data_IF_537462641907
#
_entry.id   IF_537462641907
#
_cell.length_a   1.000
_cell.length_b   1.000
_cell.length_c   1.000
_cell.angle_alpha   90.00
_cell.angle_beta   90.00
_cell.angle_gamma   90.00
#
_symmetry.space_group_name_H-M   'P 1'
#
loop_
_entity.id
_entity.type
_entity.pdbx_description
1 polymer ?
#
# COMPACT_ATOMS: atom_id res chain seq x y z
N UNK A 1 10.15 -23.83 -7.74
CA UNK A 1 11.38 -22.87 -7.59
C UNK A 1 11.15 -22.32 -6.12
N UNK A 2 12.93 -22.15 -5.75
CA UNK A 2 12.79 -21.98 -4.54
C UNK A 2 12.31 -20.71 -4.13
N UNK A 3 11.63 -19.85 -3.40
CA UNK A 3 11.23 -18.08 -3.16
C UNK A 3 12.57 -18.35 -2.44
N UNK A 4 13.12 -17.08 -3.34
CA UNK A 4 14.40 -16.33 -3.13
C UNK A 4 14.27 -14.98 -2.63
N UNK A 5 14.50 -15.25 -1.45
CA UNK A 5 14.80 -13.59 -0.84
C UNK A 5 15.29 -12.14 -1.79
N UNK A 6 14.84 -11.04 -1.46
CA UNK A 6 15.29 -9.39 -1.87
C UNK A 6 16.21 -9.28 -0.64
N UNK A 7 17.31 -8.42 -1.04
CA UNK A 7 18.05 -7.76 -0.17
C UNK A 7 18.25 -6.60 0.19
N UNK A 8 18.26 -6.32 1.33
CA UNK A 8 17.88 -4.94 2.04
C UNK A 8 19.02 -4.74 3.21
N UNK A 9 18.71 -3.23 3.37
CA UNK A 9 19.65 -2.46 4.05
C UNK A 9 19.85 -3.11 5.21
N UNK A 10 21.59 -3.13 5.70
CA UNK A 10 22.36 -4.49 6.82
C UNK A 10 21.99 -5.21 6.39
N UNK A 11 21.90 -6.32 5.16
CA UNK A 11 22.44 -7.16 4.40
C UNK A 11 23.81 -7.68 4.52
N UNK A 12 24.26 -8.82 5.46
CA UNK A 12 25.65 -9.58 5.25
C UNK A 12 26.41 -9.68 4.11
N UNK A 13 27.69 -9.09 3.72
CA UNK A 13 28.22 -9.88 2.82
C UNK A 13 29.98 -10.46 3.19
N UNK A 14 30.24 -10.99 2.91
CA UNK A 14 31.77 -11.67 2.92
C UNK A 14 32.51 -11.78 1.46
N UNK A 15 33.96 -11.42 1.66
CA UNK A 15 34.57 -12.06 0.07
C UNK A 15 35.10 -13.52 0.27
N UNK A 16 35.12 -14.18 -0.59
CA UNK A 16 35.98 -15.26 -0.69
C UNK A 16 37.50 -15.37 -0.74
N UNK A 17 38.12 -14.27 -0.81
CA UNK A 17 39.05 -13.93 -0.99
C UNK A 17 39.85 -13.27 0.21
N UNK A 18 38.67 -12.85 1.44
CA UNK A 18 39.84 -13.03 2.32
C UNK A 18 40.57 -13.69 3.46
N UNK A 19 41.77 -13.67 3.87
CA UNK A 19 42.74 -14.12 4.62
C UNK A 19 41.78 -14.95 5.85
N UNK A 20 40.90 -14.05 6.53
CA UNK A 20 40.48 -14.71 7.80
C UNK A 20 38.97 -13.97 7.54
N UNK A 21 37.92 -15.25 7.68
CA UNK A 21 36.37 -14.46 7.18
C UNK A 21 35.83 -13.58 8.35
N UNK A 22 35.53 -12.31 7.79
CA UNK A 22 35.05 -11.20 8.24
C UNK A 22 34.08 -10.64 6.88
N UNK A 23 33.10 -10.57 7.93
CA UNK A 23 31.90 -9.82 7.19
C UNK A 23 31.65 -8.59 7.72
N UNK A 24 30.70 -7.76 6.54
CA UNK A 24 30.48 -6.41 6.66
C UNK A 24 29.20 -6.28 6.03
N UNK A 25 28.44 -5.41 6.40
CA UNK A 25 27.35 -4.82 5.77
C UNK A 25 27.15 -3.75 5.14
N UNK A 26 25.91 -4.01 4.10
CA UNK A 26 25.22 -3.42 3.15
C UNK A 26 24.62 -2.27 3.43
N UNK A 27 24.98 -1.29 2.89
CA UNK A 27 24.45 0.00 3.26
C UNK A 27 23.90 0.81 1.69
N UNK A 28 22.52 0.48 1.41
CA UNK A 28 22.13 0.92 0.09
C UNK A 28 22.03 2.55 0.08
N UNK A 29 22.60 3.16 -0.87
CA UNK A 29 23.22 4.80 -1.10
C UNK A 29 22.23 4.93 -2.52
N UNK A 30 22.08 3.95 -3.59
CA UNK A 30 21.31 4.11 -4.32
C UNK A 30 19.54 4.83 -4.40
N UNK A 31 19.17 4.54 -3.78
CA UNK A 31 17.92 4.98 -3.68
C UNK A 31 17.39 5.16 -1.93
N UNK A 32 16.42 5.60 -1.96
CA UNK A 32 15.43 6.71 -0.93
C UNK A 32 13.85 5.78 -0.54
N UNK A 33 13.44 5.29 -1.46
CA UNK A 33 11.93 5.03 -1.88
C UNK A 33 11.39 3.28 -1.27
N UNK A 34 12.21 2.54 -1.95
CA UNK A 34 12.12 1.15 -1.94
C UNK A 34 12.45 0.69 -0.41
N UNK A 35 11.55 0.03 0.24
CA UNK A 35 11.10 -0.77 1.41
C UNK A 35 11.23 -2.29 1.13
N UNK A 36 11.81 -3.07 1.74
CA UNK A 36 11.53 -4.67 2.06
C UNK A 36 11.27 -5.00 3.27
N UNK A 37 10.37 -5.62 3.92
CA UNK A 37 10.68 -6.36 5.24
C UNK A 37 10.57 -5.53 6.38
N UNK A 38 10.18 -4.49 6.57
CA UNK A 38 10.33 -3.15 7.31
C UNK A 38 8.70 -2.29 7.26
N UNK A 39 7.97 -2.57 8.89
CA UNK A 39 6.93 -2.60 9.30
C UNK A 39 6.99 -1.05 8.56
N UNK A 40 7.91 0.01 9.20
CA UNK A 40 7.85 1.33 9.41
C UNK A 40 8.39 2.02 8.09
N UNK A 41 8.27 1.01 7.04
CA UNK A 41 9.45 1.89 5.78
C UNK A 41 9.95 2.56 5.57
N UNK A 42 11.01 2.61 6.80
CA UNK A 42 12.46 3.47 7.04
C UNK A 42 13.39 3.56 7.09
N UNK A 43 14.17 2.00 7.40
CA UNK A 43 15.15 1.21 7.99
C UNK A 43 16.00 0.52 6.97
N UNK A 44 14.70 -0.15 5.87
CA UNK A 44 15.13 -1.72 5.25
C UNK A 44 15.35 -1.24 3.60
N UNK A 45 15.85 -0.44 3.20
CA UNK A 45 15.89 -0.09 1.75
C UNK A 45 16.25 -1.33 1.29
N UNK A 46 15.33 -1.39 -0.04
CA UNK A 46 16.16 -2.34 -1.04
C UNK A 46 16.95 -2.22 -1.66
N UNK A 47 18.45 -3.18 -1.55
CA UNK A 47 19.51 -2.78 -2.44
C UNK A 47 19.34 -3.35 -4.00
N UNK A 48 19.80 -2.79 -4.55
CA UNK A 48 20.46 -2.67 -6.31
C UNK A 48 21.12 -2.83 -6.60
N UNK A 49 21.08 -3.55 -8.24
CA UNK A 49 22.65 -3.42 -8.91
C UNK A 49 23.03 -2.06 -9.25
N UNK A 50 22.73 -0.77 -8.78
CA UNK A 50 23.58 0.56 -8.76
C UNK A 50 24.16 0.73 -7.31
N UNK A 51 24.27 0.08 -5.72
CA UNK A 51 24.71 0.15 -4.67
C UNK A 51 26.44 -0.37 -5.26
N UNK A 52 26.73 0.25 -6.41
CA UNK A 52 28.22 -0.04 -6.16
C UNK A 52 29.09 1.35 -5.68
N UNK A 53 30.78 1.08 -5.60
CA UNK A 53 31.40 2.26 -4.61
C UNK A 53 31.60 1.65 -3.45
N UNK A 54 31.73 2.25 -2.54
CA UNK A 54 32.07 1.96 -1.13
C UNK A 54 30.61 2.41 -0.30
N UNK A 55 29.64 1.05 -0.77
CA UNK A 55 28.66 0.80 0.26
C UNK A 55 28.39 0.25 1.02
N UNK A 56 29.44 -0.16 1.84
CA UNK A 56 29.68 -1.21 2.91
C UNK A 56 29.89 -0.57 4.30
N UNK A 57 29.61 -0.77 5.58
CA UNK A 57 29.92 -0.18 6.89
C UNK A 57 31.06 0.11 7.10
N UNK A 58 31.96 -1.09 7.14
CA UNK A 58 33.25 -1.13 7.02
C UNK A 58 34.46 -0.56 5.98
N UNK A 59 33.45 -0.98 4.50
CA UNK A 59 33.97 -1.22 3.43
C UNK A 59 35.89 -1.93 3.18
N UNK A 60 35.77 -2.73 3.90
CA UNK A 60 36.82 -3.61 4.10
C UNK A 60 36.37 -5.12 4.52
N UNK A 61 36.91 -6.42 4.12
CA UNK A 61 36.92 -7.41 4.62
C UNK A 61 38.11 -8.19 5.51
N UNK A 62 39.42 -7.49 6.13
CA UNK A 62 40.12 -7.83 6.84
C UNK A 62 41.29 -7.73 5.45
N UNK A 63 41.88 -8.53 5.33
CA UNK A 63 43.65 -8.93 4.60
C UNK A 63 42.49 -9.51 3.53
N UNK A 64 43.38 -8.79 2.52
CA UNK A 64 42.87 -9.85 1.03
C UNK A 64 43.84 -10.79 0.61
N UNK A 65 43.68 -12.16 0.50
CA UNK A 65 44.65 -13.33 -0.86
C UNK A 65 44.86 -12.72 -2.16
N UNK A 66 44.09 -12.01 -2.86
CA UNK A 66 44.58 -11.37 -3.92
C UNK A 66 45.48 -9.97 -3.89
N UNK A 67 45.90 -9.65 -2.60
CA UNK A 67 47.28 -8.91 -2.27
C UNK A 67 47.79 -9.17 -1.80
N UNK A 68 48.87 -9.65 -2.03
CA UNK A 68 49.84 -10.06 -1.23
C UNK A 68 51.13 -9.33 -0.94
N UNK A 69 51.67 -8.58 0.23
CA UNK A 69 52.82 -7.56 0.17
C UNK A 69 54.18 -7.87 0.87
N UNK A 70 55.03 -9.26 0.20
CA UNK A 70 56.46 -9.64 0.82
C UNK A 70 55.42 -11.13 1.76
N UNK A 71 55.99 -11.13 3.14
CA UNK A 71 55.52 -12.19 4.05
C UNK A 71 54.02 -12.25 4.32
N UNK A 72 52.94 -10.80 4.11
CA UNK A 72 51.51 -10.71 4.61
C UNK A 72 50.84 -10.33 3.36
N UNK A 73 49.94 -9.76 3.66
CA UNK A 73 48.69 -9.70 2.91
C UNK A 73 48.00 -8.17 3.17
N UNK A 74 48.23 -7.30 2.19
CA UNK A 74 47.63 -5.89 2.21
C UNK A 74 46.02 -5.81 2.63
N UNK A 75 45.83 -4.72 3.27
CA UNK A 75 44.36 -4.89 3.90
C UNK A 75 43.17 -4.63 2.71
N UNK A 76 42.00 -5.67 2.27
CA UNK A 76 40.75 -5.12 1.56
C UNK A 76 40.50 -3.61 1.28
N UNK A 77 40.52 -3.37 0.34
CA UNK A 77 39.28 -2.14 -0.11
C UNK A 77 37.99 -2.65 -1.00
N UNK A 78 37.21 -2.82 -0.27
CA UNK A 78 35.65 -3.36 -0.63
C UNK A 78 34.93 -2.49 -1.49
N UNK A 79 35.53 -1.92 -2.61
CA UNK A 79 34.37 -1.43 -3.66
C UNK A 79 33.99 -2.12 -4.63
N UNK A 80 33.02 -2.16 -4.73
CA UNK A 80 31.87 -2.71 -5.32
C UNK A 80 32.00 -2.25 -6.62
N UNK A 81 32.12 -2.82 -7.80
CA UNK A 81 32.22 -2.19 -9.25
C UNK A 81 31.08 -2.65 -10.02
N UNK A 82 30.28 -3.97 -9.73
CA UNK A 82 29.07 -4.28 -10.49
C UNK A 82 28.70 -5.70 -9.33
N UNK A 83 27.56 -5.88 -10.04
CA UNK A 83 26.28 -6.60 -9.37
C UNK A 83 26.06 -7.50 -10.21
N UNK A 84 26.44 -9.29 -9.92
CA UNK A 84 25.20 -10.20 -10.79
C UNK A 84 24.61 -10.97 -10.26
N UNK A 85 23.46 -11.69 -10.93
CA UNK A 85 22.39 -12.18 -10.30
C UNK A 85 20.76 -11.78 -9.53
N UNK A 86 21.00 -10.33 -10.24
CA UNK A 86 19.65 -9.77 -9.57
C UNK A 86 18.43 -9.50 -10.42
N UNK A 87 17.44 -9.25 -10.11
CA UNK A 87 15.99 -9.45 -10.52
C UNK A 87 15.51 -8.85 -11.70
N UNK A 88 15.79 -9.38 -12.45
CA UNK A 88 15.75 -8.89 -14.13
C UNK A 88 14.04 -7.81 -14.21
N UNK A 89 12.88 -8.98 -13.57
CA UNK A 89 11.72 -8.50 -13.88
C UNK A 89 11.11 -7.16 -13.51
N UNK A 90 11.60 -6.82 -12.47
CA UNK A 90 11.65 -5.53 -11.72
C UNK A 90 12.41 -4.52 -11.84
N UNK A 91 12.13 -3.04 -12.08
CA UNK A 91 12.65 -1.89 -12.04
C UNK A 91 12.83 -0.99 -10.13
N UNK A 92 13.45 -0.67 -9.89
CA UNK A 92 13.22 0.35 -9.01
C UNK A 92 13.39 1.47 -9.78
N UNK A 93 12.70 3.00 -8.58
CA UNK A 93 12.51 4.30 -9.15
C UNK A 93 14.31 4.29 -9.34
N UNK A 94 15.38 4.44 -9.01
CA UNK A 94 16.88 4.41 -9.49
C UNK A 94 16.85 3.90 -10.77
N UNK A 95 16.33 3.21 -11.21
CA UNK A 95 16.17 2.70 -12.94
C UNK A 95 17.17 1.45 -12.28
N UNK A 96 17.57 0.85 -11.19
CA UNK A 96 18.24 -0.10 -10.56
C UNK A 96 17.44 -1.12 -10.56
N UNK A 97 18.29 -2.54 -10.69
CA UNK A 97 17.25 -3.81 -10.66
C UNK A 97 17.21 -4.42 -9.28
N UNK A 98 16.84 -4.82 -8.45
CA UNK A 98 16.50 -4.98 -6.86
C UNK A 98 17.90 -6.74 -7.00
N UNK A 99 18.69 -6.36 -5.75
CA UNK A 99 19.73 -7.62 -5.55
C UNK A 99 18.44 -8.68 -5.25
N UNK A 100 18.89 -10.09 -5.26
CA UNK A 100 18.60 -11.60 -4.86
C UNK A 100 19.90 -11.85 -3.60
N UNK A 101 19.33 -12.88 -3.02
CA UNK A 101 20.08 -13.36 -1.66
C UNK A 101 21.21 -14.48 -2.50
N UNK A 102 21.09 -14.52 -3.77
CA UNK A 102 22.34 -15.51 -4.66
C UNK A 102 22.88 -13.99 -5.40
N UNK A 103 22.66 -12.92 -5.12
CA UNK A 103 23.66 -12.25 -5.75
C UNK A 103 24.86 -11.86 -5.29
N UNK A 104 25.86 -11.56 -6.62
CA UNK A 104 27.30 -11.54 -6.41
C UNK A 104 27.67 -10.51 -6.29
N UNK A 105 29.00 -9.66 -5.90
CA UNK A 105 29.43 -8.63 -6.30
C UNK A 105 30.78 -8.70 -6.40
N UNK A 106 31.22 -8.01 -7.29
CA UNK A 106 32.66 -8.14 -8.02
C UNK A 106 33.57 -6.67 -7.49
N UNK A 107 34.60 -6.84 -6.86
CA UNK A 107 35.68 -5.77 -6.63
C UNK A 107 36.46 -5.48 -7.55
N UNK A 108 37.50 -4.50 -7.67
CA UNK A 108 38.79 -4.52 -8.49
C UNK A 108 40.04 -5.17 -7.97
N UNK A 109 39.89 -5.61 -6.99
CA UNK A 109 41.16 -6.73 -7.25
C UNK A 109 41.01 -8.02 -7.08
N UNK A 110 39.70 -8.26 -6.87
CA UNK A 110 39.00 -9.95 -6.97
C UNK A 110 39.15 -10.63 -8.07
N UNK A 111 38.59 -11.56 -8.31
CA UNK A 111 37.61 -12.03 -9.28
C UNK A 111 36.30 -11.84 -9.76
N UNK A 112 35.93 -11.66 -10.68
CA UNK A 112 34.33 -11.51 -10.71
C UNK A 112 33.34 -12.39 -9.92
N UNK A 113 32.60 -11.89 -9.52
CA UNK A 113 31.76 -12.64 -8.15
C UNK A 113 32.39 -13.12 -7.26
N UNK A 114 33.26 -11.95 -6.47
CA UNK A 114 34.03 -12.39 -4.98
C UNK A 114 33.19 -12.33 -3.66
N UNK A 115 32.06 -11.36 -3.61
CA UNK A 115 31.45 -11.08 -2.75
C UNK A 115 30.32 -11.39 -2.79
N UNK A 116 29.81 -12.11 -1.99
CA UNK A 116 28.75 -13.09 -1.36
C UNK A 116 27.65 -12.80 -0.12
N UNK A 117 26.71 -12.66 -0.34
CA UNK A 117 25.51 -12.11 0.31
C UNK A 117 25.46 -13.21 1.36
N UNK A 118 25.61 -13.16 2.33
CA UNK A 118 25.47 -14.52 3.51
C UNK A 118 23.91 -14.14 3.86
N UNK A 119 23.54 -13.22 4.30
CA UNK A 119 22.10 -12.77 5.03
C UNK A 119 21.27 -11.64 4.50
N UNK A 120 20.53 -11.70 3.96
CA UNK A 120 19.57 -11.00 3.09
C UNK A 120 19.58 -9.49 3.97
N UNK A 121 19.25 -9.69 4.72
CA UNK A 121 19.08 -8.32 5.75
C UNK A 121 17.91 -8.09 5.85
N UNK A 122 16.91 -8.90 5.87
CA UNK A 122 15.16 -9.25 6.14
C UNK A 122 15.44 -9.72 7.80
N UNK A 123 14.97 -9.36 8.95
CA UNK A 123 14.86 -9.98 9.93
C UNK A 123 13.22 -10.13 10.01
N UNK A 124 12.84 -11.78 10.36
CA UNK A 124 11.41 -12.29 10.39
C UNK A 124 11.42 -12.09 11.92
N UNK A 125 10.33 -10.59 12.17
CA UNK A 125 9.80 -10.70 13.23
C UNK A 125 8.61 -11.68 13.27
N UNK A 126 8.70 -12.61 14.87
CA UNK A 126 7.74 -13.68 15.02
C UNK A 126 6.21 -13.05 15.10
N UNK A 127 5.46 -13.14 13.36
CA UNK A 127 3.80 -13.06 13.81
C UNK A 127 3.33 -13.59 14.51
N UNK A 128 1.89 -13.38 14.63
CA UNK A 128 1.08 -14.39 15.34
C UNK A 128 0.78 -15.71 14.33
N UNK A 129 0.84 -15.53 13.22
CA UNK A 129 1.33 -16.62 12.25
C UNK A 129 1.95 -17.69 12.32
N UNK A 130 3.05 -17.18 12.54
CA UNK A 130 4.09 -18.42 12.76
C UNK A 130 4.27 -19.01 13.86
N UNK A 131 3.40 -18.27 15.26
CA UNK A 131 2.90 -19.51 16.25
C UNK A 131 1.93 -20.22 16.05
N UNK A 132 1.23 -19.76 15.05
CA UNK A 132 -0.15 -21.16 14.69
C UNK A 132 0.27 -21.99 13.88
N UNK A 133 1.30 -21.84 12.86
CA UNK A 133 2.31 -22.82 11.89
C UNK A 133 3.42 -23.45 12.90
N UNK A 134 3.66 -23.05 13.99
CA UNK A 134 4.62 -23.81 14.75
C UNK A 134 4.10 -25.56 15.63
N UNK A 135 4.60 -26.57 15.29
CA UNK A 135 4.17 -27.96 15.54
C UNK A 135 4.22 -27.98 17.10
N UNK A 136 3.04 -27.82 17.88
CA UNK A 136 2.88 -27.49 19.00
C UNK A 136 3.35 -28.47 19.94
N UNK A 137 4.29 -29.20 19.70
CA UNK A 137 4.79 -30.40 20.56
C UNK A 137 6.40 -29.89 20.49
N UNK A 138 6.94 -29.40 19.83
CA UNK A 138 7.95 -28.60 19.90
C UNK A 138 8.30 -27.46 20.43
N UNK A 139 7.11 -26.42 20.35
CA UNK A 139 6.88 -25.83 21.01
C UNK A 139 6.73 -25.30 22.89
N UNK A 140 6.02 -26.42 23.46
CA UNK A 140 6.17 -27.36 24.29
C UNK A 140 7.37 -27.35 25.31
N UNK A 141 7.88 -28.05 24.19
CA UNK A 141 9.96 -28.30 24.39
C UNK A 141 10.36 -27.18 24.90
N UNK A 142 10.14 -26.11 24.42
CA UNK A 142 10.83 -24.98 24.21
C UNK A 142 10.48 -23.98 24.96
N UNK A 143 9.26 -23.85 25.27
CA UNK A 143 8.58 -22.89 26.31
C UNK A 143 7.48 -23.26 27.50
N UNK A 144 7.69 -24.69 28.10
CA UNK A 144 6.85 -25.43 28.72
C UNK A 144 5.67 -24.65 29.56
N UNK A 145 6.05 -22.98 29.70
CA UNK A 145 4.89 -21.92 30.44
C UNK A 145 3.60 -21.36 29.75
N UNK A 146 4.01 -21.52 28.62
CA UNK A 146 3.15 -21.10 26.96
C UNK A 146 1.83 -22.41 26.77
N UNK A 147 0.73 -22.09 28.01
CA UNK A 147 -0.47 -23.35 27.66
C UNK A 147 -1.50 -22.59 26.90
N UNK A 148 -1.42 -23.95 25.80
CA UNK A 148 -2.45 -22.94 24.17
C UNK A 148 -3.48 -23.70 24.52
N UNK A 149 -4.19 -24.94 25.67
CA UNK A 149 -5.27 -25.60 25.92
C UNK A 149 -6.32 -24.92 26.37
N UNK A 150 -6.83 -23.98 25.19
CA UNK A 150 -8.12 -23.16 25.47
C UNK A 150 -8.51 -22.08 24.17
N UNK A 151 -7.92 -22.19 23.24
CA UNK A 151 -8.32 -21.79 21.55
C UNK A 151 -8.94 -23.13 21.19
N UNK A 152 -10.25 -23.83 21.57
CA UNK A 152 -11.50 -24.82 20.68
C UNK A 152 -13.01 -23.76 20.07
N UNK A 153 -13.25 -23.59 19.14
CA UNK A 153 -14.44 -23.31 18.64
C UNK A 153 -15.68 -22.74 19.10
N UNK A 154 -16.50 -22.07 18.06
CA UNK A 154 -17.42 -20.65 17.89
C UNK A 154 -18.65 -21.44 17.97
N UNK A 155 -19.08 -20.56 19.53
CA UNK A 155 -20.75 -21.66 19.14
C UNK A 155 -21.81 -20.65 18.76
N UNK A 156 -22.41 -20.49 17.89
CA UNK A 156 -23.55 -20.12 17.66
C UNK A 156 -24.80 -19.81 18.92
N UNK A 157 -24.89 -18.71 19.48
CA UNK A 157 -26.85 -19.08 19.88
C UNK A 157 -26.90 -17.72 19.70
N UNK A 158 -28.37 -16.78 19.17
CA UNK A 158 -28.80 -15.86 19.30
C UNK A 158 -29.97 -15.88 20.47
N UNK A 159 -30.48 -14.76 21.21
CA UNK A 159 -32.01 -14.64 21.73
C UNK A 159 -31.24 -13.96 22.92
N UNK A 160 -32.37 -12.84 23.11
CA UNK A 160 -31.56 -12.19 24.91
C UNK A 160 -31.10 -10.81 25.15
N UNK A 161 -31.67 -9.90 25.14
CA UNK A 161 -31.94 -8.67 25.70
C UNK A 161 -31.18 -8.96 26.80
N UNK A 162 -29.75 -8.53 27.55
CA UNK A 162 -29.75 -7.99 28.92
C UNK A 162 -28.54 -7.08 28.76
N UNK A 163 -28.46 -6.08 29.49
CA UNK A 163 -27.66 -4.79 29.20
C UNK A 163 -26.58 -5.44 30.64
N UNK A 164 -24.95 -5.66 29.95
CA UNK A 164 -24.65 -5.68 31.01
C UNK A 164 -22.98 -5.16 30.38
N UNK A 165 -22.54 -4.04 31.43
CA UNK A 165 -21.33 -3.11 31.43
C UNK A 165 -19.66 -3.99 31.08
N UNK A 166 -19.35 -3.86 30.30
CA UNK A 166 -17.47 -3.80 30.92
C UNK A 166 -16.32 -4.48 29.55
N UNK A 167 -17.09 -4.26 28.19
CA UNK A 167 -15.46 -4.61 27.10
C UNK A 167 -15.76 -3.46 26.11
N UNK A 168 -14.61 -2.37 26.26
CA UNK A 168 -14.56 -1.59 25.32
C UNK A 168 -14.32 -2.03 24.11
N UNK A 169 -15.22 -1.07 23.11
CA UNK A 169 -15.98 -1.65 21.76
C UNK A 169 -14.83 -1.42 20.78
N UNK A 170 -13.61 -2.39 20.12
CA UNK A 170 -13.11 -2.66 19.28
C UNK A 170 -13.43 -1.92 18.32
N UNK A 171 -12.93 -1.26 17.22
CA UNK A 171 -12.76 -1.04 16.36
C UNK A 171 -12.28 -2.08 14.92
N UNK A 172 -12.89 -2.30 14.45
CA UNK A 172 -13.13 -3.53 13.71
C UNK A 172 -13.20 -3.49 12.11
N UNK A 173 -13.48 -1.93 11.45
CA UNK A 173 -13.77 -1.91 10.22
C UNK A 173 -13.18 -0.06 10.25
N UNK A 174 -12.22 0.43 9.32
CA UNK A 174 -12.35 2.09 9.09
C UNK A 174 -12.98 2.24 7.43
N UNK A 175 -13.23 3.11 7.13
CA UNK A 175 -13.92 3.50 5.90
C UNK A 175 -13.46 4.96 6.27
N UNK A 176 -12.16 4.71 4.68
CA UNK A 176 -12.12 6.24 4.59
C UNK A 176 -12.92 6.85 3.00
N UNK A 177 -13.24 7.72 3.21
CA UNK A 177 -13.70 8.41 2.32
C UNK A 177 -13.11 9.81 1.20
N UNK A 178 -13.24 9.31 0.30
CA UNK A 178 -12.24 10.52 -0.96
C UNK A 178 -13.07 11.35 -1.85
N UNK A 179 -13.45 12.47 -1.54
CA UNK A 179 -14.67 13.16 -2.11
C UNK A 179 -13.83 13.70 -3.54
N UNK A 180 -14.69 13.92 -4.35
CA UNK A 180 -14.00 14.19 -6.38
C UNK A 180 -13.37 15.59 -6.06
N UNK A 181 -12.50 16.32 -7.03
CA UNK A 181 -11.97 17.27 -7.29
C UNK A 181 -12.40 18.83 -6.60
N UNK A 182 -11.76 19.08 -5.44
CA UNK A 182 -11.38 20.73 -5.03
C UNK A 182 -10.60 21.52 -5.09
N UNK A 183 -10.79 21.82 -4.43
CA UNK A 183 -9.50 23.17 -3.72
C UNK A 183 -8.40 21.88 -3.20
N UNK A 184 -7.00 22.03 -3.63
CA UNK A 184 -6.14 21.51 -2.58
C UNK A 184 -6.13 21.72 -1.30
N UNK A 185 -6.78 21.02 -0.28
CA UNK A 185 -6.62 21.19 1.12
C UNK A 185 -5.12 21.17 1.54
N UNK A 186 -5.17 22.19 2.48
CA UNK A 186 -3.64 22.67 3.66
C UNK A 186 -3.50 21.65 3.90
N UNK A 187 -1.81 21.54 4.40
CA UNK A 187 -1.30 20.31 5.09
C UNK A 187 -1.88 20.27 6.30
N UNK A 188 -2.24 19.37 6.61
CA UNK A 188 -2.94 18.53 8.46
C UNK A 188 -4.42 18.93 8.11
N UNK A 189 -4.94 19.50 7.14
CA UNK A 189 -6.56 19.99 6.93
C UNK A 189 -6.49 19.19 5.78
N UNK A 190 -6.66 17.42 5.92
CA UNK A 190 -7.25 17.07 4.88
C UNK A 190 -8.14 16.21 4.84
N UNK A 191 -9.11 16.60 6.12
CA UNK A 191 -10.66 16.12 6.37
C UNK A 191 -11.23 17.13 6.05
N UNK A 192 -12.22 16.73 4.91
CA UNK A 192 -13.39 17.39 4.56
C UNK A 192 -14.05 18.14 5.57
N UNK A 193 -13.70 17.96 7.08
CA UNK A 193 -14.71 18.99 7.89
C UNK A 193 -13.61 20.01 8.63
N UNK A 194 -12.26 19.57 8.47
CA UNK A 194 -10.99 20.65 8.84
C UNK A 194 -10.57 21.25 7.87
N UNK A 195 -10.84 20.93 6.36
CA UNK A 195 -10.76 21.48 5.23
C UNK A 195 -11.78 22.99 5.04
N UNK A 196 -10.55 24.21 4.69
CA UNK A 196 -11.06 25.78 4.39
C UNK A 196 -11.90 25.79 3.20
N UNK A 197 -11.45 24.94 2.29
CA UNK A 197 -12.14 25.45 1.01
C UNK A 197 -12.97 24.02 0.35
N UNK A 198 -13.58 23.15 1.39
CA UNK A 198 -14.31 21.90 1.60
C UNK A 198 -15.15 21.39 2.63
N UNK A 199 -16.21 20.82 2.30
CA UNK A 199 -17.05 20.64 3.30
C UNK A 199 -17.41 19.34 3.30
N UNK A 200 -17.83 18.13 3.97
CA UNK A 200 -18.35 16.77 3.79
C UNK A 200 -20.01 17.37 3.13
N UNK A 201 -19.90 16.40 1.97
CA UNK A 201 -21.11 16.29 0.84
C UNK A 201 -22.08 14.99 1.55
N UNK A 202 -22.92 15.67 1.96
CA UNK A 202 -23.69 15.02 2.75
C UNK A 202 -24.93 14.75 1.65
N UNK A 203 -24.94 15.24 0.41
CA UNK A 203 -25.89 14.81 -0.55
C UNK A 203 -25.23 13.88 -1.07
N UNK A 204 -24.25 13.80 -1.71
CA UNK A 204 -23.11 12.51 -2.19
C UNK A 204 -22.32 11.45 -1.03
N UNK A 205 -20.83 11.22 -1.01
CA UNK A 205 -20.25 10.84 -0.25
C UNK A 205 -19.97 10.79 0.95
N UNK A 206 -20.27 12.05 1.69
CA UNK A 206 -20.67 12.60 2.99
C UNK A 206 -21.98 11.23 3.50
N UNK A 207 -22.67 10.81 2.80
CA UNK A 207 -23.64 9.91 3.55
C UNK A 207 -23.10 8.68 4.16
N UNK A 208 -21.71 8.39 3.47
CA UNK A 208 -20.93 6.55 4.53
C UNK A 208 -20.85 7.06 5.99
N UNK A 209 -21.08 8.15 5.92
CA UNK A 209 -20.65 8.79 7.39
C UNK A 209 -22.13 7.86 8.73
N UNK A 210 -22.64 7.37 8.06
CA UNK A 210 -23.84 7.06 8.41
C UNK A 210 -23.47 4.97 8.40
N UNK A 211 -22.52 4.52 8.31
CA UNK A 211 -21.49 3.38 8.30
C UNK A 211 -21.04 3.26 10.12
N UNK A 212 -20.84 5.09 10.19
CA UNK A 212 -20.36 4.96 11.41
C UNK A 212 -20.40 3.95 13.20
N UNK A 213 -19.89 3.35 13.61
CA UNK A 213 -20.77 2.69 14.95
C UNK A 213 -19.56 2.25 15.73
N UNK A 214 -19.57 1.52 17.06
CA UNK A 214 -18.13 1.71 17.31
C UNK A 214 -17.53 0.63 17.11
N UNK A 215 -17.93 -0.32 16.19
CA UNK A 215 -17.14 -1.36 15.52
C UNK A 215 -16.48 -0.75 13.81
N UNK A 216 -17.37 0.64 13.54
CA UNK A 216 -17.07 0.91 12.33
C UNK A 216 -16.91 2.46 12.44
N UNK A 217 -15.71 2.89 12.04
CA UNK A 217 -15.10 4.33 11.89
C UNK A 217 -14.78 5.09 10.39
N UNK A 218 -15.94 5.89 9.80
CA UNK A 218 -15.74 6.74 8.82
C UNK A 218 -15.45 7.92 8.66
N UNK A 219 -14.22 8.41 7.75
CA UNK A 219 -13.22 9.38 7.96
C UNK A 219 -13.60 9.94 6.18
N UNK A 220 -14.35 10.84 6.29
CA UNK A 220 -14.07 12.00 4.81
C UNK A 220 -13.20 12.97 4.83
N UNK A 221 -11.98 12.57 3.60
CA UNK A 221 -11.05 13.71 3.26
C UNK A 221 -11.66 14.22 2.16
N UNK A 222 -10.78 15.55 1.62
CA UNK A 222 -10.82 16.12 0.29
C UNK A 222 -9.64 15.57 -0.55
N UNK A 223 -10.38 15.15 -2.01
CA UNK A 223 -8.44 14.85 -2.66
C UNK A 223 -7.93 15.71 -2.66
N UNK A 224 -6.69 15.79 -3.19
CA UNK A 224 -4.97 16.39 -3.68
C UNK A 224 -4.74 15.99 -4.55
N UNK A 225 -4.57 17.08 -4.98
CA UNK A 225 -3.46 17.11 -6.53
C UNK A 225 -1.83 16.72 -5.74
N UNK A 226 -1.62 16.70 -4.87
CA UNK A 226 -0.48 16.49 -4.19
C UNK A 226 -0.41 15.30 -3.42
N UNK A 227 0.91 14.70 -2.69
CA UNK A 227 0.53 13.58 -1.35
C UNK A 227 0.42 14.02 -0.25
N UNK A 228 -0.40 15.31 0.04
CA UNK A 228 -1.34 15.93 1.57
C UNK A 228 -2.05 13.89 1.65
N UNK A 229 -3.42 14.44 0.90
CA UNK A 229 -4.62 13.85 1.31
C UNK A 229 -3.48 12.02 1.66
N UNK A 230 -3.24 11.47 0.14
CA UNK A 230 -2.33 10.09 0.40
C UNK A 230 -1.94 9.82 1.61
N UNK A 231 -0.81 11.11 2.10
CA UNK A 231 -0.13 11.01 3.79
C UNK A 231 -1.09 10.76 4.76
N UNK A 232 -1.89 11.52 4.94
CA UNK A 232 -3.13 11.68 5.69
C UNK A 232 -3.54 10.33 5.98
N UNK A 233 -4.16 10.14 5.34
CA UNK A 233 -4.93 8.55 4.80
C UNK A 233 -3.85 7.47 5.44
N UNK A 234 -2.65 7.20 4.72
CA UNK A 234 -1.48 6.48 4.96
C UNK A 234 -1.52 6.12 6.47
N UNK A 235 -1.30 7.40 7.29
CA UNK A 235 -1.27 7.80 8.54
C UNK A 235 -2.02 7.23 9.50
N UNK A 236 -2.89 7.24 9.10
CA UNK A 236 -4.32 6.72 9.78
C UNK A 236 -4.59 5.15 9.63
N UNK A 237 -4.17 4.83 8.80
CA UNK A 237 -3.94 3.51 8.58
C UNK A 237 -2.94 2.80 9.33
N UNK A 238 -1.99 3.04 9.76
CA UNK A 238 -0.96 2.76 10.51
C UNK A 238 -1.28 2.98 11.57
N UNK A 239 -2.18 4.20 12.55
CA UNK A 239 -2.41 4.66 13.70
C UNK A 239 -3.32 3.39 14.02
N UNK A 240 -4.71 3.09 12.85
CA UNK A 240 -5.22 1.99 13.45
C UNK A 240 -4.68 0.10 13.48
N UNK A 241 -3.85 0.63 12.82
CA UNK A 241 -2.99 -0.77 12.73
C UNK A 241 -2.00 -1.55 13.70
N UNK A 242 -1.54 -0.23 14.34
CA UNK A 242 -0.58 -0.30 15.42
C UNK A 242 -1.11 -0.50 16.37
N UNK A 243 -2.94 -0.23 16.47
CA UNK A 243 -3.42 -0.62 17.89
C UNK A 243 -4.04 -2.02 17.57
N UNK A 244 -4.57 -2.32 16.54
CA UNK A 244 -5.01 -4.02 16.17
C UNK A 244 -4.68 -3.96 14.54
N UNK A 245 -3.76 -4.63 14.66
CA UNK A 245 -3.35 -5.61 13.01
C UNK A 245 -4.39 -5.81 12.08
N UNK A 246 -5.63 -6.34 12.79
CA UNK A 246 -6.62 -6.77 12.13
C UNK A 246 -7.43 -6.22 11.58
N UNK A 247 -7.79 -4.34 12.00
CA UNK A 247 -8.43 -4.00 11.58
C UNK A 247 -8.54 -3.89 9.87
N UNK A 248 -9.72 -3.74 9.43
CA UNK A 248 -9.88 -4.02 7.76
C UNK A 248 -10.24 -2.59 7.07
N UNK A 249 -9.32 -2.48 6.21
CA UNK A 249 -9.62 -0.69 5.77
C UNK A 249 -10.56 -0.79 4.61
N UNK A 250 -11.76 -0.25 4.48
CA UNK A 250 -12.18 0.19 3.55
C UNK A 250 -11.82 1.78 2.92
N UNK A 251 -12.28 1.62 1.65
CA UNK A 251 -11.96 2.98 1.02
C UNK A 251 -12.91 3.20 0.01
N UNK A 252 -13.52 4.45 -0.49
CA UNK A 252 -14.44 5.18 -1.22
C UNK A 252 -13.82 6.36 -1.83
N UNK A 253 -14.12 6.41 -3.08
CA UNK A 253 -13.54 7.58 -3.53
C UNK A 253 -13.87 8.08 -4.81
N UNK A 254 -14.12 9.22 -5.57
CA UNK A 254 -14.27 9.68 -6.54
C UNK A 254 -13.76 10.66 -7.28
N UNK A 255 -13.76 10.47 -8.86
CA UNK A 255 -12.61 11.37 -9.83
C UNK A 255 -11.33 11.21 -8.89
N UNK A 256 -10.83 12.62 -8.70
CA UNK A 256 -9.54 12.47 -8.56
C UNK A 256 -9.30 11.74 -7.10
N UNK A 257 -10.67 12.09 -6.08
CA UNK A 257 -10.64 10.49 -5.20
C UNK A 257 -10.15 9.41 -5.05
N UNK A 258 -10.77 8.86 -6.07
CA UNK A 258 -10.68 7.37 -6.59
C UNK A 258 -8.98 7.18 -7.34
N UNK A 259 -8.17 8.32 -8.07
CA UNK A 259 -7.17 8.45 -8.07
C UNK A 259 -6.37 8.09 -7.16
N UNK A 260 -6.82 8.95 -5.92
CA UNK A 260 -5.80 9.50 -4.72
C UNK A 260 -5.50 7.70 -4.31
N UNK A 261 -6.98 6.76 -4.51
CA UNK A 261 -6.80 6.22 -3.53
C UNK A 261 -5.83 4.95 -4.72
N UNK A 262 -5.93 4.83 -6.21
CA UNK A 262 -5.26 3.65 -6.59
C UNK A 262 -3.86 4.31 -6.53
N UNK A 263 -3.46 5.47 -6.63
CA UNK A 263 -1.99 5.80 -6.31
C UNK A 263 -1.55 5.03 -4.77
N UNK A 264 -2.20 5.36 -3.89
CA UNK A 264 -2.25 4.99 -2.52
C UNK A 264 -1.84 3.31 -2.27
N UNK A 265 -2.62 2.44 -3.09
CA UNK A 265 -2.90 0.90 -3.14
C UNK A 265 -0.92 0.83 -3.67
N UNK A 266 -1.02 1.25 -4.75
CA UNK A 266 0.40 1.23 -5.79
C UNK A 266 1.53 1.78 -5.11
N UNK A 267 1.61 2.44 -4.39
CA UNK A 267 2.99 2.91 -3.85
C UNK A 267 3.09 2.72 -2.34
N UNK A 268 1.90 1.75 -1.78
CA UNK A 268 1.77 1.21 -0.72
C UNK A 268 1.87 -0.52 -0.81
N UNK A 269 2.65 -0.94 -1.32
CA UNK A 269 2.37 -2.46 -1.85
C UNK A 269 2.12 -3.73 -0.44
N UNK A 270 2.68 -3.29 0.98
CA UNK A 270 2.62 -3.76 1.92
C UNK A 270 1.39 -4.19 2.60
N UNK A 271 0.97 -3.12 2.55
CA UNK A 271 -0.56 -2.48 3.01
C UNK A 271 -1.31 -3.16 2.02
N UNK A 272 -2.30 -4.18 2.55
CA UNK A 272 -3.36 -4.33 2.61
C UNK A 272 -4.75 -4.02 2.28
N UNK A 273 -5.53 -3.21 1.35
CA UNK A 273 -6.63 -3.09 1.38
C UNK A 273 -7.77 -3.60 1.19
N UNK A 274 -8.85 -4.13 2.18
CA UNK A 274 -9.60 -5.25 2.07
C UNK A 274 -10.80 -4.99 1.04
N UNK A 275 -11.09 -3.54 1.53
CA UNK A 275 -12.20 -3.29 -0.09
C UNK A 275 -11.90 -2.07 -0.38
N UNK A 276 -11.92 -2.16 -1.69
CA UNK A 276 -12.12 -0.38 -2.31
C UNK A 276 -13.40 -0.50 -2.97
N UNK A 277 -14.05 1.24 -3.41
CA UNK A 277 -14.53 1.59 -3.86
C UNK A 277 -14.69 2.48 -4.82
N UNK A 278 -14.36 2.44 -6.55
CA UNK A 278 -13.95 3.86 -7.27
C UNK A 278 -15.44 4.29 -7.75
N UNK A 279 -15.36 5.82 -8.28
CA UNK A 279 -16.87 6.10 -8.78
C UNK A 279 -15.85 7.46 -9.76
N UNK A 280 -16.17 6.56 -11.45
CA UNK A 280 -15.64 7.59 -12.47
C UNK A 280 -14.41 7.65 -11.93
N UNK A 281 -13.37 7.00 -11.98
CA UNK A 281 -11.51 7.34 -12.17
C UNK A 281 -11.52 8.21 -13.35
N UNK A 282 -10.76 9.10 -13.03
CA UNK A 282 -10.84 10.27 -13.67
C UNK A 282 -8.90 10.43 -14.73
N UNK A 283 -8.77 9.51 -16.08
CA UNK A 283 -7.49 10.00 -16.53
C UNK A 283 -7.71 11.61 -17.16
N UNK A 284 -6.62 12.20 -16.62
CA UNK A 284 -6.20 13.84 -17.35
C UNK A 284 -5.93 13.19 -18.80
N UNK A 285 -6.39 12.68 -19.50
CA UNK A 285 -6.10 12.60 -21.07
C UNK A 285 -6.11 14.07 -21.46
N UNK A 286 -5.20 14.62 -21.74
CA UNK A 286 -4.89 16.33 -22.55
C UNK A 286 -4.74 17.27 -21.70
N UNK A 287 -3.89 17.14 -20.70
CA UNK A 287 -3.07 18.50 -19.75
C UNK A 287 -1.79 18.26 -19.78
N UNK A 288 -0.84 17.61 -20.40
CA UNK A 288 0.55 17.86 -20.45
C UNK A 288 1.40 17.49 -19.49
N UNK A 289 1.18 17.89 -17.92
CA UNK A 289 1.51 17.03 -16.87
C UNK A 289 0.79 16.34 -15.82
N UNK A 290 1.23 15.05 -15.57
CA UNK A 290 0.80 13.71 -14.72
C UNK A 290 -0.50 13.21 -15.22
N UNK A 291 -0.65 12.15 -16.25
CA UNK A 291 -1.50 11.33 -16.97
C UNK A 291 -0.35 9.87 -16.95
N UNK A 292 -0.54 9.01 -15.60
CA UNK A 292 0.10 7.50 -16.59
C UNK A 292 -1.27 6.74 -16.24
N UNK A 293 -1.72 6.26 -17.41
CA UNK A 293 -2.63 4.83 -17.56
C UNK A 293 -2.57 3.93 -16.52
N UNK A 294 -3.55 4.62 -15.42
CA UNK A 294 -3.18 3.57 -14.27
C UNK A 294 -4.35 3.02 -13.40
N UNK A 295 -5.44 2.58 -14.26
CA UNK A 295 -6.31 1.88 -13.71
C UNK A 295 -6.10 0.60 -13.36
N UNK A 296 -4.79 0.04 -13.17
CA UNK A 296 -4.49 -1.11 -12.67
C UNK A 296 -4.86 -0.96 -10.86
N UNK A 297 -5.10 -2.49 -10.54
CA UNK A 297 -6.09 -2.65 -9.36
C UNK A 297 -4.89 -3.27 -8.72
N UNK A 298 -3.65 -3.29 -7.96
CA UNK A 298 -2.52 -3.98 -7.39
C UNK A 298 -3.29 -4.81 -6.55
N UNK A 299 -1.88 -6.39 -6.50
CA UNK A 299 -2.17 -7.57 -5.89
C UNK A 299 -2.61 -7.53 -4.62
N UNK A 300 -2.33 -6.24 -3.52
CA UNK A 300 -2.59 -5.85 -2.28
C UNK A 300 -4.07 -5.38 -2.17
N UNK A 301 -4.85 -5.54 -2.99
CA UNK A 301 -6.12 -5.28 -2.67
C UNK A 301 -7.21 -6.38 -2.91
N UNK A 302 -7.85 -6.75 -2.25
CA UNK A 302 -8.67 -7.74 -1.51
C UNK A 302 -9.90 -7.76 -2.47
N UNK A 303 -10.86 -6.61 -2.39
CA UNK A 303 -12.18 -6.55 -3.05
C UNK A 303 -12.05 -5.15 -4.01
N UNK A 304 -12.21 -5.27 -5.16
CA UNK A 304 -12.49 -3.86 -5.84
C UNK A 304 -13.79 -3.60 -6.80
N UNK A 305 -14.75 -2.30 -6.50
CA UNK A 305 -16.35 -2.30 -7.07
C UNK A 305 -15.41 -1.15 -8.04
N UNK A 306 -15.73 -0.84 -9.41
CA UNK A 306 -15.64 0.10 -9.88
C UNK A 306 -17.00 0.90 -10.39
N UNK A 307 -17.89 1.78 -10.24
CA UNK A 307 -18.23 2.33 -11.18
C UNK A 307 -18.18 3.85 -11.69
N UNK A 308 -18.83 3.27 -13.28
CA UNK A 308 -18.43 4.17 -14.31
C UNK A 308 -19.74 4.96 -15.07
N UNK A 309 -19.47 6.22 -15.79
CA UNK A 309 -20.43 5.93 -16.44
C UNK A 309 -20.17 6.77 -18.14
N UNK A 310 -20.85 6.39 -18.73
CA UNK A 310 -21.31 7.01 -20.19
C UNK A 310 -21.53 7.88 -20.37
N UNK A 311 -21.97 8.91 -19.88
CA UNK A 311 -22.79 10.55 -20.15
C UNK A 311 -21.92 11.10 -20.61
N UNK A 312 -20.56 11.34 -20.30
CA UNK A 312 -19.61 11.75 -20.25
C UNK A 312 -18.54 11.74 -20.67
N UNK A 313 -17.26 12.22 -21.36
CA UNK A 313 -16.37 12.08 -21.48
C UNK A 313 -15.16 12.21 -20.48
N UNK A 314 -15.22 12.88 -19.59
CA UNK A 314 -14.73 13.02 -18.44
C UNK A 314 -14.77 11.74 -17.48
N UNK A 315 -13.51 10.96 -17.00
CA UNK A 315 -13.75 9.36 -16.54
C UNK A 315 -14.31 8.83 -17.31
N UNK A 316 -15.26 7.67 -16.89
CA UNK A 316 -15.61 6.47 -17.91
C UNK A 316 -14.37 5.28 -17.61
N UNK A 317 -13.82 5.47 -16.99
CA UNK A 317 -12.62 4.09 -16.91
C UNK A 317 -13.32 3.24 -16.23
N UNK A 318 -12.63 1.98 -16.33
CA UNK A 318 -12.97 0.79 -15.81
C UNK A 318 -11.91 0.27 -15.27
N UNK A 319 -11.91 -0.41 -13.97
CA UNK A 319 -10.31 -0.89 -13.59
C UNK A 319 -10.17 -2.34 -14.21
N UNK A 320 -8.89 -2.28 -13.85
CA UNK A 320 -8.08 -3.48 -15.06
C UNK A 320 -7.35 -4.40 -13.47
N UNK A 321 -7.69 -5.47 -13.47
CA UNK A 321 -7.57 -6.30 -12.32
C UNK A 321 -6.09 -6.98 -12.60
N UNK A 322 -4.93 -7.14 -12.26
CA UNK A 322 -3.55 -7.34 -12.29
C UNK A 322 -3.74 -8.88 -12.26
N UNK A 323 -4.54 -9.07 -11.26
CA UNK A 323 -4.39 -10.63 -10.67
C UNK A 323 -5.91 -10.90 -10.08
N UNK A 324 -6.80 -11.45 -10.87
CA UNK A 324 -8.12 -11.79 -10.82
C UNK A 324 -8.22 -13.01 -9.84
N UNK A 325 -7.12 -13.61 -9.64
CA UNK A 325 -6.63 -14.82 -8.86
C UNK A 325 -6.56 -14.67 -7.50
N UNK A 326 -6.08 -13.21 -6.86
CA UNK A 326 -6.19 -12.45 -5.75
C UNK A 326 -6.56 -11.37 -5.44
N UNK A 327 -7.40 -10.81 -6.62
CA UNK A 327 -8.35 -9.60 -6.38
C UNK A 327 -9.91 -10.13 -6.97
N UNK A 328 -10.58 -9.99 -6.17
CA UNK A 328 -12.09 -10.20 -6.40
C UNK A 328 -12.21 -8.77 -6.79
N UNK A 329 -13.04 -8.17 -8.28
CA UNK A 329 -13.43 -7.15 -8.41
C UNK A 329 -14.24 -7.40 -10.07
N UNK A 330 -15.12 -6.15 -9.81
CA UNK A 330 -16.31 -5.93 -11.04
C UNK A 330 -15.88 -4.75 -11.31
N UNK A 331 -16.43 -3.88 -12.57
CA UNK A 331 -16.89 -2.84 -13.44
C UNK A 331 -18.42 -2.84 -13.80
N UNK A 332 -19.30 -1.77 -13.02
CA UNK A 332 -20.14 -1.42 -13.57
C UNK A 332 -20.81 -0.47 -14.07
N UNK A 333 -21.45 -0.16 -15.02
CA UNK A 333 -22.27 0.72 -15.58
C UNK A 333 -23.01 1.60 -14.56
N UNK A 334 -23.07 2.56 -14.17
CA UNK A 334 -24.36 3.60 -13.94
C UNK A 334 -24.93 4.18 -14.92
N UNK A 335 -25.96 3.78 -15.32
CA UNK A 335 -26.76 3.97 -16.51
C UNK A 335 -27.34 5.59 -16.18
N UNK A 336 -27.07 6.73 -16.85
CA UNK A 336 -27.53 8.02 -17.25
C UNK A 336 -26.92 9.02 -16.05
N UNK A 337 -25.88 8.20 -15.32
CA UNK A 337 -25.49 9.32 -14.38
C UNK A 337 -24.35 9.78 -15.07
N UNK A 338 -23.49 11.27 -14.79
CA UNK A 338 -22.57 11.73 -15.33
C UNK A 338 -21.52 12.38 -14.47
N UNK A 339 -20.37 12.40 -14.22
CA UNK A 339 -18.89 12.69 -13.57
C UNK A 339 -19.40 13.23 -12.07
N UNK A 340 -20.17 14.30 -12.80
CA UNK A 340 -20.26 14.83 -10.94
C UNK A 340 -21.85 14.22 -10.47
N UNK A 341 -22.59 13.69 -10.95
CA UNK A 341 -23.60 13.24 -10.76
C UNK A 341 -23.55 11.68 -9.78
N UNK A 342 -22.22 11.10 -10.26
CA UNK A 342 -22.39 9.56 -9.66
C UNK A 342 -22.25 9.10 -8.31
N UNK A 343 -21.84 9.80 -7.65
CA UNK A 343 -21.61 9.81 -6.62
C UNK A 343 -22.97 10.44 -5.44
N UNK A 344 -23.54 10.91 -6.05
CA UNK A 344 -25.13 11.52 -5.58
C UNK A 344 -25.81 10.30 -6.02
N UNK A 345 -26.12 9.82 -7.29
CA UNK A 345 -26.32 8.87 -7.62
C UNK A 345 -26.84 7.43 -7.37
N UNK A 346 -25.27 6.88 -6.51
CA UNK A 346 -24.89 5.59 -5.93
C UNK A 346 -24.62 5.63 -4.52
N UNK A 347 -24.94 6.67 -3.63
CA UNK A 347 -24.32 7.01 -2.38
C UNK A 347 -25.26 5.83 -1.64
N UNK A 348 -27.03 5.41 -1.87
CA UNK A 348 -27.40 3.77 -1.21
C UNK A 348 -26.76 2.92 -1.86
N UNK A 349 -26.51 2.92 -3.00
CA UNK A 349 -25.76 1.35 -3.41
C UNK A 349 -24.22 1.15 -2.74
N UNK A 350 -23.62 2.36 -2.43
CA UNK A 350 -22.01 2.59 -1.93
C UNK A 350 -22.45 2.26 -0.28
N UNK A 351 -23.62 2.56 0.25
CA UNK A 351 -24.23 2.28 1.75
C UNK A 351 -24.28 0.52 2.30
N UNK A 352 -25.14 0.48 0.61
CA UNK A 352 -25.20 -0.86 1.05
C UNK A 352 -24.14 -2.03 0.72
N UNK A 353 -23.22 -1.72 -0.36
CA UNK A 353 -21.90 -2.41 -0.65
C UNK A 353 -20.68 -2.16 0.94
N UNK A 354 -20.66 -1.35 0.99
CA UNK A 354 -19.95 -1.09 2.45
C UNK A 354 -20.63 -2.03 3.16
N UNK A 355 -21.70 -2.13 3.72
CA UNK A 355 -22.66 -2.58 4.46
C UNK A 355 -22.82 -4.38 4.14
N UNK A 356 -22.86 -4.79 3.00
CA UNK A 356 -22.24 -6.43 2.73
C UNK A 356 -20.81 -6.71 3.46
N UNK A 357 -20.07 -6.02 2.67
CA UNK A 357 -18.76 -6.53 3.15
C UNK A 357 -18.67 -6.30 4.46
N UNK A 358 -19.23 -5.53 5.40
CA UNK A 358 -18.92 -5.12 6.92
C UNK A 358 -19.80 -6.22 7.88
N UNK A 359 -20.60 -6.64 7.20
CA UNK A 359 -21.31 -8.13 7.31
C UNK A 359 -21.06 -9.37 7.11
N UNK A 360 -19.70 -9.65 6.04
CA UNK A 360 -19.24 -10.76 5.59
C UNK A 360 -19.31 -10.74 4.61
N UNK A 361 -20.31 -10.38 4.02
CA UNK A 361 -21.37 -10.97 2.70
C UNK A 361 -20.32 -10.17 1.45
N UNK A 362 -20.09 -11.89 0.34
CA UNK A 362 -19.34 -11.21 -1.36
C UNK A 362 -20.24 -9.84 -1.20
N UNK A 363 -19.90 -9.08 -1.33
CA UNK A 363 -19.96 -7.85 -1.42
C UNK A 363 -19.57 -7.31 -2.91
N UNK A 364 -18.63 -7.97 -3.72
CA UNK A 364 -18.40 -7.75 -5.36
C UNK A 364 -19.39 -8.66 -5.21
N UNK A 365 -19.80 -9.53 -5.66
CA UNK A 365 -20.49 -10.50 -6.10
C UNK A 365 -22.37 -10.22 -6.08
N UNK A 366 -22.36 -9.85 -5.35
CA UNK A 366 -23.85 -9.21 -4.30
C UNK A 366 -24.12 -7.78 -5.50
N UNK A 367 -23.05 -6.74 -5.95
CA UNK A 367 -22.81 -5.70 -6.15
C UNK A 367 -22.83 -6.48 -8.28
N UNK A 368 -21.62 -6.84 -8.78
CA UNK A 368 -22.01 -7.25 -9.71
C UNK A 368 -23.09 -8.11 -10.25
N UNK A 369 -24.27 -8.67 -9.60
CA UNK A 369 -25.95 -9.11 -9.82
C UNK A 369 -26.57 -8.37 -9.62
N UNK A 370 -26.66 -7.00 -9.32
CA UNK A 370 -27.62 -5.93 -8.90
C UNK A 370 -28.33 -5.25 -10.66
N UNK A 371 -29.29 -4.79 -10.62
CA UNK A 371 -29.78 -3.97 -12.31
C UNK A 371 -30.01 -2.30 -11.14
N UNK A 372 -29.11 -1.68 -11.66
CA UNK A 372 -28.86 -0.34 -11.20
C UNK A 372 -30.15 0.62 -12.69
N UNK A 373 -31.20 1.33 -11.59
CA UNK A 373 -31.82 1.83 -12.71
C UNK A 373 -31.07 3.33 -13.55
N UNK A 374 -31.61 3.73 -14.68
CA UNK A 374 -31.13 4.83 -15.42
C UNK A 374 -31.47 6.27 -14.36
N UNK A 375 -30.29 6.80 -14.10
CA UNK A 375 -29.87 7.68 -13.43
C UNK A 375 -30.65 8.98 -14.17
N UNK A 376 -30.77 10.15 -13.38
CA UNK A 376 -31.36 11.51 -14.07
C UNK A 376 -30.16 12.30 -13.90
N UNK A 377 -29.09 13.06 -14.02
CA UNK A 377 -28.32 13.76 -13.43
C UNK A 377 -28.99 15.33 -13.02
N UNK A 378 -29.90 15.37 -13.76
CA UNK A 378 -30.92 16.75 -13.10
C UNK A 378 -31.65 16.52 -12.15
N UNK A 379 -32.37 15.51 -11.59
CA UNK A 379 -32.35 15.10 -10.29
C UNK A 379 -31.56 15.19 -9.01
N UNK A 380 -30.58 14.80 -9.62
CA UNK A 380 -29.11 14.20 -8.50
C UNK A 380 -28.80 15.76 -7.98
N UNK A 381 -29.04 15.74 -6.60
CA UNK A 381 -28.49 17.27 -6.00
C UNK A 381 -27.15 17.45 -5.74
N UNK A 382 -26.29 17.07 -7.09
CA UNK A 382 -24.99 17.87 -7.10
C UNK A 382 -24.89 19.23 -7.22
N UNK A 383 -23.37 19.47 -6.75
CA UNK A 383 -23.64 21.36 -6.92
C UNK A 383 -23.25 21.66 -8.77
N UNK A 384 -23.68 22.28 -9.64
CA UNK A 384 -23.41 22.48 -10.33
C UNK A 384 -21.95 23.28 -10.56
N UNK A 385 -20.82 23.40 -11.32
CA UNK A 385 -19.67 23.66 -11.90
C UNK A 385 -20.19 25.63 -12.04
N UNK A 386 -20.32 26.04 -11.07
CA UNK A 386 -19.80 27.50 -11.66
C UNK A 386 -18.36 27.73 -12.33
N UNK A 387 -18.72 28.15 -13.82
CA UNK A 387 -17.28 28.29 -14.19
C UNK A 387 -16.86 29.70 -13.95
N UNK A 388 -16.18 30.03 -12.49
CA UNK A 388 -16.13 31.23 -12.59
C UNK A 388 -14.35 31.23 -12.96
N UNK A 389 -14.63 32.18 -14.57
CA UNK A 389 -13.65 32.48 -15.23
C UNK A 389 -13.13 33.55 -14.16
N UNK A 390 -12.46 33.16 -13.10
CA UNK A 390 -11.33 34.41 -12.68
C UNK A 390 -10.10 34.15 -11.99
N UNK A 391 -8.97 34.36 -12.79
CA UNK A 391 -7.92 34.59 -12.31
C UNK A 391 -6.69 33.37 -12.41
N UNK A 392 -6.48 32.93 -13.35
CA UNK A 392 -5.00 32.49 -13.80
C UNK A 392 -4.23 33.63 -13.89
N UNK A 393 -3.61 34.76 -13.10
CA UNK A 393 -2.83 35.59 -12.71
C UNK A 393 -2.30 35.38 -11.07
N UNK A 394 -0.91 34.29 -11.30
CA UNK A 394 0.04 34.78 -10.95
C UNK A 394 1.42 35.50 -11.71
N UNK A 395 1.10 36.78 -11.11
CA UNK A 395 2.11 37.77 -11.17
C UNK A 395 3.37 36.74 -11.08
N UNK A 396 4.41 36.75 -12.10
CA UNK A 396 5.73 36.48 -11.42
C UNK A 396 6.04 37.86 -11.18
N UNK A 397 6.93 37.99 -10.00
CA UNK A 397 7.79 38.81 -9.08
C UNK A 397 8.69 37.60 -8.03
#
# INVERSE_FOLDING_TARGET
MSEKHIVVQGATCKCKFSVEPKVDKLKVKSQTKHFANDKDGSKKLIASDKDIGQTLEKNTFGKCKMQPAGNDYLPCQAVITKWSGFYEEMTLSNKGKPLLEDSKGTCPMGAPDCIEITKHGQITEASKQNVKNANPDVQNKINPLLNLKGMDKPKLKHTGMEQASGQGNKTEFVVFVIQGVGTNPENGKERAKDDKYSSVDYGGLGKLTNLNSEQTKVYVYSSSRTENTKNAVLKMIKDFRSKDGNVKIIMVGHSMGADNIIELTKENPSITFDFIITLDIKDAARSGTFSIDDDNINANVKNAINYYQEGERIGNEQIEIENSKITNGVNILSPGSNHRSIDNDLKNYLIEDCTNFINGKEAVKLAKSRKLPTFDPAKSNSKKISYNNHNYGEKIA
#
